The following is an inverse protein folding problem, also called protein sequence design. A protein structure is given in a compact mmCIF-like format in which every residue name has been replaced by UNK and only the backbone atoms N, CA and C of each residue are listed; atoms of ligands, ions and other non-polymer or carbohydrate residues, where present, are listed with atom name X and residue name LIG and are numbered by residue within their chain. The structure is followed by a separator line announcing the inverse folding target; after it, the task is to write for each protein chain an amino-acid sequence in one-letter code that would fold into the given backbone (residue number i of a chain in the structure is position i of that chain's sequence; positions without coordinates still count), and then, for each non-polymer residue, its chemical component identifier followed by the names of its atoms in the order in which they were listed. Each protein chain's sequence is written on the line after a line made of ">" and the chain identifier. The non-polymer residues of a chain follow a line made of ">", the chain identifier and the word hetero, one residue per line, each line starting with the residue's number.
data_IF_430455965331
#
_entry.id   IF_430455965331
#
_cell.length_a   1.000
_cell.length_b   1.000
_cell.length_c   1.000
_cell.angle_alpha   90.00
_cell.angle_beta   90.00
_cell.angle_gamma   90.00
#
_symmetry.space_group_name_H-M   'P 1'
#
loop_
_entity.id
_entity.type
_entity.pdbx_description
1 polymer ?
#
# COMPACT_ATOMS: atom_id res chain seq x y z
N UNK A 1 26.60 -15.88 41.54
CA UNK A 1 24.97 -15.84 41.64
C UNK A 1 24.92 -14.45 40.73
N UNK A 2 24.97 -13.45 41.22
CA UNK A 2 24.85 -11.97 40.70
C UNK A 2 25.62 -11.49 39.16
N UNK A 3 26.85 -12.72 38.67
CA UNK A 3 27.14 -12.62 37.32
C UNK A 3 25.79 -13.57 36.74
N UNK A 4 25.26 -14.53 36.66
CA UNK A 4 24.43 -14.98 35.74
C UNK A 4 23.25 -14.28 35.94
N UNK A 5 22.80 -13.33 36.78
CA UNK A 5 21.45 -12.37 36.75
C UNK A 5 22.35 -11.21 35.53
N UNK A 6 23.24 -10.68 35.91
CA UNK A 6 23.82 -9.73 34.67
C UNK A 6 23.90 -9.95 33.26
N UNK A 7 24.16 -11.52 33.47
CA UNK A 7 24.45 -12.00 31.62
C UNK A 7 23.01 -12.26 31.05
N UNK A 8 21.62 -13.14 32.28
CA UNK A 8 20.44 -12.80 31.69
C UNK A 8 19.97 -11.78 31.16
N UNK A 9 20.13 -9.99 32.12
CA UNK A 9 19.72 -8.85 31.80
C UNK A 9 20.19 -8.42 30.61
N UNK A 10 21.33 -8.61 30.15
CA UNK A 10 22.15 -8.56 28.83
C UNK A 10 21.60 -9.06 27.92
N UNK A 11 21.58 -10.48 27.65
CA UNK A 11 20.96 -11.36 26.96
C UNK A 11 19.39 -10.35 26.05
N UNK A 12 18.31 -10.49 27.83
CA UNK A 12 17.18 -9.49 27.36
C UNK A 12 17.17 -8.78 26.58
N UNK A 13 17.72 -7.48 27.21
CA UNK A 13 18.55 -6.00 26.71
C UNK A 13 18.70 -6.22 25.42
N UNK A 14 19.48 -7.25 25.00
CA UNK A 14 19.75 -7.71 23.55
C UNK A 14 18.76 -8.19 22.50
N UNK A 15 18.19 -8.86 22.92
CA UNK A 15 16.68 -9.42 21.94
C UNK A 15 15.56 -8.26 22.07
N UNK A 16 15.52 -7.43 22.95
CA UNK A 16 14.28 -6.15 23.02
C UNK A 16 15.30 -5.35 21.96
N UNK A 17 16.36 -5.16 21.52
CA UNK A 17 16.94 -4.06 21.13
C UNK A 17 16.84 -4.71 19.65
N UNK A 18 17.47 -5.87 19.22
CA UNK A 18 17.27 -6.93 18.40
C UNK A 18 15.68 -6.81 17.42
N UNK A 19 14.81 -7.22 18.65
CA UNK A 19 13.54 -7.02 18.31
C UNK A 19 12.56 -5.84 17.18
N UNK A 20 12.98 -4.72 18.06
CA UNK A 20 12.78 -3.20 17.94
C UNK A 20 13.45 -3.24 16.81
N UNK A 21 14.64 -3.24 16.08
CA UNK A 21 14.87 -3.14 15.05
C UNK A 21 14.90 -3.64 14.04
N UNK A 22 14.01 -5.09 14.16
CA UNK A 22 13.56 -6.17 12.91
C UNK A 22 12.11 -5.40 12.95
N UNK A 23 11.41 -4.96 13.81
CA UNK A 23 10.28 -4.24 13.35
C UNK A 23 10.21 -2.93 12.56
N UNK A 24 11.52 -2.33 12.84
CA UNK A 24 11.47 -0.86 12.07
C UNK A 24 11.57 -1.39 10.73
N UNK A 25 12.81 -2.37 10.26
CA UNK A 25 13.59 -2.52 9.18
C UNK A 25 11.97 -3.52 8.55
N UNK A 26 11.04 -3.99 8.99
CA UNK A 26 10.06 -4.38 8.04
C UNK A 26 9.28 -3.27 7.89
N UNK A 27 8.78 -2.53 9.00
CA UNK A 27 7.83 -1.47 8.47
C UNK A 27 8.39 -0.76 7.44
N UNK A 28 9.90 -0.13 7.03
CA UNK A 28 10.90 0.26 5.85
C UNK A 28 10.25 -0.15 4.71
N UNK A 29 11.09 -1.53 4.92
CA UNK A 29 10.84 -2.91 3.74
C UNK A 29 9.12 -2.84 3.35
N UNK A 30 8.28 -2.96 4.21
CA UNK A 30 6.95 -3.01 3.14
C UNK A 30 6.15 -1.68 2.60
N UNK A 31 6.57 -0.51 3.34
CA UNK A 31 6.31 -0.02 2.62
C UNK A 31 6.92 0.62 1.37
N UNK A 32 8.17 0.69 1.07
CA UNK A 32 8.78 0.35 -0.15
C UNK A 32 7.94 -0.36 -1.06
N UNK A 33 7.71 -1.38 -0.63
CA UNK A 33 7.36 -2.09 -1.99
C UNK A 33 5.76 -1.60 -2.06
N UNK A 34 5.01 -1.29 -0.92
CA UNK A 34 3.84 -0.83 -1.43
C UNK A 34 3.60 0.22 -2.32
N UNK A 35 4.61 1.13 -1.99
CA UNK A 35 5.14 2.32 -2.72
C UNK A 35 4.96 2.18 -4.56
N UNK A 36 5.83 0.83 -4.39
CA UNK A 36 6.24 0.13 -5.88
C UNK A 36 4.98 -0.26 -6.43
N UNK A 37 4.44 -1.02 -5.69
CA UNK A 37 2.63 -1.95 -5.96
C UNK A 37 1.81 -0.74 -5.94
N UNK A 38 1.64 0.62 -5.56
CA UNK A 38 0.81 1.67 -5.66
C UNK A 38 1.34 2.18 -7.36
N UNK A 39 2.58 2.49 -7.28
CA UNK A 39 3.20 2.64 -8.62
C UNK A 39 2.53 2.01 -10.11
N UNK A 40 2.91 0.82 -9.61
CA UNK A 40 2.77 -0.46 -10.66
C UNK A 40 1.09 -0.82 -11.08
N UNK A 41 -0.07 -0.47 -9.96
CA UNK A 41 -1.25 -0.17 -9.98
C UNK A 41 -1.54 0.82 -10.56
N UNK A 42 -1.28 1.78 -10.51
CA UNK A 42 -1.45 3.02 -11.10
C UNK A 42 -1.11 2.92 -12.53
N UNK A 43 -0.27 2.66 -13.17
CA UNK A 43 0.00 2.64 -14.68
C UNK A 43 -0.93 0.76 -14.91
N UNK A 44 -1.43 -0.13 -14.16
CA UNK A 44 -2.05 -1.18 -14.70
C UNK A 44 -3.75 -0.43 -15.24
N UNK A 45 -3.73 0.61 -13.91
CA UNK A 45 -5.53 1.09 -14.41
C UNK A 45 -5.29 1.97 -15.43
N UNK A 46 -3.90 2.88 -15.57
CA UNK A 46 -3.29 3.55 -16.79
C UNK A 46 -4.08 2.79 -18.37
N UNK A 47 -3.22 1.91 -18.50
CA UNK A 47 -2.98 0.48 -19.28
C UNK A 47 -5.09 0.61 -19.76
N UNK A 48 -5.79 -0.49 -18.58
CA UNK A 48 -6.72 -0.77 -18.77
C UNK A 48 -7.86 0.53 -19.06
N UNK A 49 -7.03 2.19 -18.76
CA UNK A 49 -8.19 3.01 -19.49
C UNK A 49 -7.73 3.12 -21.22
N UNK A 50 -6.62 3.09 -21.29
CA UNK A 50 -6.32 3.63 -22.98
C UNK A 50 -6.98 2.26 -23.76
N UNK A 51 -7.24 0.86 -22.96
CA UNK A 51 -7.63 -0.10 -24.26
C UNK A 51 -9.18 0.02 -24.01
N UNK A 52 -9.52 0.50 -22.94
CA UNK A 52 -11.10 0.63 -22.65
C UNK A 52 -11.77 1.82 -23.89
N UNK A 53 -10.76 2.91 -23.45
CA UNK A 53 -11.22 4.20 -24.41
C UNK A 53 -10.61 3.74 -25.60
N UNK A 54 -9.97 2.81 -26.09
CA UNK A 54 -9.48 2.90 -27.59
C UNK A 54 -11.27 2.26 -28.08
N UNK A 55 -10.92 1.16 -27.31
CA UNK A 55 -12.34 -0.16 -28.03
C UNK A 55 -13.72 0.91 -27.67
N UNK A 56 -14.04 1.80 -27.08
CA UNK A 56 -15.19 2.64 -26.66
C UNK A 56 -15.12 3.59 -27.61
N UNK A 57 -14.43 4.68 -28.48
CA UNK A 57 -13.67 5.59 -29.81
C UNK A 57 -14.08 4.10 -30.81
N UNK A 58 -13.75 3.38 -31.34
CA UNK A 58 -13.92 2.51 -32.34
C UNK A 58 -15.62 1.83 -32.66
N UNK A 59 -16.09 1.91 -31.60
CA UNK A 59 -17.48 0.76 -31.38
C UNK A 59 -18.66 1.98 -31.40
N UNK A 60 -18.52 3.33 -31.04
CA UNK A 60 -19.26 4.62 -30.85
C UNK A 60 -19.07 5.78 -31.37
N UNK A 61 -20.35 6.30 -32.13
CA UNK A 61 -19.99 7.55 -32.48
C UNK A 61 -20.56 9.01 -31.48
N UNK A 62 -20.76 8.06 -30.72
CA UNK A 62 -21.39 8.95 -29.40
C UNK A 62 -19.85 9.05 -28.26
N UNK A 63 -19.62 10.44 -28.08
CA UNK A 63 -18.46 10.89 -26.82
C UNK A 63 -18.58 9.94 -25.79
N UNK A 64 -17.30 8.99 -25.72
CA UNK A 64 -17.38 8.27 -24.58
C UNK A 64 -17.16 9.18 -23.23
N UNK A 65 -17.80 8.93 -22.30
CA UNK A 65 -17.65 9.71 -21.03
C UNK A 65 -16.32 9.58 -20.24
N UNK A 66 -15.52 10.93 -19.96
CA UNK A 66 -14.61 10.70 -19.09
C UNK A 66 -14.96 10.05 -17.74
N UNK A 67 -15.81 10.25 -17.27
CA UNK A 67 -15.85 9.69 -15.59
C UNK A 67 -14.99 8.69 -15.29
N UNK A 68 -15.29 7.72 -15.47
CA UNK A 68 -14.12 5.92 -15.84
C UNK A 68 -13.20 6.44 -15.66
N UNK A 69 -12.27 6.98 -16.31
CA UNK A 69 -11.02 7.85 -16.77
C UNK A 69 -10.66 8.43 -15.20
N UNK A 70 -11.41 9.76 -15.30
CA UNK A 70 -11.08 10.39 -14.24
C UNK A 70 -11.34 9.79 -12.83
N UNK A 71 -12.35 8.82 -12.60
CA UNK A 71 -12.31 8.40 -11.08
C UNK A 71 -11.81 7.52 -11.15
N UNK A 72 -11.23 6.31 -12.05
CA UNK A 72 -10.82 4.73 -11.92
C UNK A 72 -8.93 5.81 -11.60
N UNK A 73 -7.93 6.39 -12.11
CA UNK A 73 -7.62 7.57 -11.89
C UNK A 73 -7.27 8.26 -10.61
N UNK A 74 -8.29 9.03 -10.07
CA UNK A 74 -8.41 9.48 -9.14
C UNK A 74 -8.64 8.62 -7.74
N UNK A 75 -8.83 7.41 -7.49
CA UNK A 75 -9.02 6.48 -6.72
C UNK A 75 -7.32 5.80 -6.77
N UNK A 76 -6.60 4.99 -8.22
CA UNK A 76 -5.56 4.94 -7.79
C UNK A 76 -4.60 5.41 -7.38
N UNK A 77 -4.29 7.29 -7.48
CA UNK A 77 -3.57 7.88 -7.30
C UNK A 77 -3.83 8.23 -5.71
N UNK A 78 -5.04 8.76 -5.29
CA UNK A 78 -5.37 9.49 -4.28
C UNK A 78 -5.26 7.99 -2.86
N UNK A 79 -5.98 7.36 -3.38
CA UNK A 79 -6.77 6.51 -2.37
C UNK A 79 -5.66 5.56 -2.24
N UNK A 80 -4.45 4.88 -3.37
CA UNK A 80 -3.95 3.94 -3.25
C UNK A 80 -2.80 4.64 -2.27
N UNK A 81 -1.93 5.89 -2.77
CA UNK A 81 -1.22 6.30 -2.01
C UNK A 81 -1.43 6.74 -0.62
N UNK A 82 -2.47 7.08 -0.52
CA UNK A 82 -2.89 7.55 0.42
C UNK A 82 -3.14 6.18 1.98
N UNK A 83 -3.44 4.93 1.71
CA UNK A 83 -3.26 3.85 2.47
C UNK A 83 -1.60 3.45 2.49
N UNK A 84 -0.77 3.53 1.51
CA UNK A 84 0.86 3.62 1.65
C UNK A 84 1.12 4.79 2.48
N UNK A 85 0.43 5.47 2.66
CA UNK A 85 1.32 6.82 3.79
C UNK A 85 0.47 6.57 5.46
N UNK A 86 -0.64 6.12 5.10
CA UNK A 86 -1.57 5.72 6.22
C UNK A 86 -0.88 4.72 7.10
N UNK A 87 -0.53 3.76 6.32
CA UNK A 87 0.43 2.35 6.52
C UNK A 87 1.17 2.65 7.52
N UNK A 88 2.57 3.47 6.80
CA UNK A 88 3.41 4.30 6.88
C UNK A 88 3.41 4.38 8.71
N UNK A 89 2.28 5.93 8.57
CA UNK A 89 2.22 6.49 9.85
C UNK A 89 2.14 5.69 11.18
N UNK A 90 0.55 4.75 10.98
CA UNK A 90 0.10 3.89 11.45
C UNK A 90 1.48 2.77 12.06
N UNK A 91 2.45 2.15 11.52
CA UNK A 91 3.26 1.47 11.59
C UNK A 91 4.26 2.28 12.55
N UNK A 92 4.59 3.21 12.26
CA UNK A 92 5.61 4.19 13.17
C UNK A 92 4.70 4.33 14.16
N UNK A 93 3.49 5.23 14.37
CA UNK A 93 3.22 5.37 15.56
C UNK A 93 3.30 3.98 16.59
N UNK A 94 2.68 3.18 15.96
CA UNK A 94 2.88 1.76 16.79
C UNK A 94 3.91 1.44 17.33
N UNK A 95 4.99 1.30 16.57
CA UNK A 95 6.40 1.06 16.73
C UNK A 95 7.27 1.81 17.85
N UNK A 96 6.51 3.02 18.12
CA UNK A 96 7.01 4.34 18.95
C UNK A 96 6.44 4.03 20.25
N UNK A 97 5.24 3.09 20.26
CA UNK A 97 4.48 3.14 21.45
C UNK A 97 4.86 1.38 22.07
N UNK A 98 6.08 1.06 21.68
CA UNK A 98 6.23 -0.20 21.90
C UNK A 98 5.84 -1.26 21.67
N UNK A 99 4.60 -1.62 20.56
CA UNK A 99 4.24 -2.92 19.80
C UNK A 99 4.16 -2.79 18.36
N UNK A 100 4.50 -4.18 17.86
CA UNK A 100 4.62 -4.21 17.25
C UNK A 100 3.97 -3.83 15.41
N UNK A 101 4.64 -2.97 14.59
CA UNK A 101 3.76 -1.58 13.64
C UNK A 101 3.93 -2.54 12.55
N UNK A 102 4.65 -2.98 12.41
CA UNK A 102 4.62 -4.09 10.74
C UNK A 102 3.15 -4.56 10.14
N UNK A 103 2.45 -4.76 11.02
CA UNK A 103 1.02 -5.53 10.41
C UNK A 103 0.40 -4.16 9.72
N UNK A 104 0.16 -2.82 10.10
CA UNK A 104 -0.02 -1.90 9.62
C UNK A 104 0.46 -1.55 8.23
N UNK A 105 1.89 -1.93 7.95
CA UNK A 105 2.21 -1.83 6.69
C UNK A 105 2.09 -3.18 5.56
N UNK A 106 2.43 -4.26 6.17
CA UNK A 106 1.63 -5.46 5.46
C UNK A 106 -0.05 -5.08 4.98
N UNK A 107 -0.76 -4.39 5.73
CA UNK A 107 -2.53 -4.22 5.51
C UNK A 107 -2.37 -3.01 4.55
N UNK A 108 -1.48 -2.33 4.32
CA UNK A 108 -1.32 -1.08 3.42
C UNK A 108 -0.88 -2.11 2.11
N UNK A 109 -0.38 -2.77 2.04
CA UNK A 109 -0.11 -3.40 0.54
C UNK A 109 -1.12 -4.06 0.11
N UNK A 110 -2.00 -4.96 0.91
CA UNK A 110 -3.20 -5.53 0.40
C UNK A 110 -4.32 -4.90 0.58
N UNK A 111 -3.96 -3.84 0.87
CA UNK A 111 -4.94 -2.22 0.63
C UNK A 111 -4.64 -1.76 -0.62
N UNK A 112 -3.61 -1.46 -1.33
CA UNK A 112 -3.01 -0.95 -2.80
C UNK A 112 -3.80 -1.97 -3.49
N UNK A 113 -3.68 -3.03 -3.67
CA UNK A 113 -4.22 -4.53 -4.52
C UNK A 113 -5.57 -4.25 -4.46
N UNK A 114 -6.34 -4.31 -3.65
CA UNK A 114 -7.73 -4.16 -3.79
C UNK A 114 -8.27 -2.56 -3.89
N UNK A 115 -7.48 -1.46 -3.72
CA UNK A 115 -7.58 -0.09 -4.55
C UNK A 115 -7.63 -0.33 -5.73
N UNK A 116 -6.21 -0.68 -6.46
CA UNK A 116 -6.61 -1.27 -8.04
C UNK A 116 -7.23 -1.76 -8.49
N UNK A 117 -7.68 -3.03 -7.75
CA UNK A 117 -8.77 -3.62 -8.33
C UNK A 117 -10.41 -2.96 -8.30
N UNK A 118 -10.90 -2.38 -7.30
CA UNK A 118 -12.07 -1.11 -7.46
C UNK A 118 -11.74 -0.36 -8.41
N UNK A 119 -10.41 0.30 -8.88
CA UNK A 119 -10.16 1.11 -9.70
C UNK A 119 -10.61 0.57 -11.35
N UNK A 120 -10.67 -0.67 -11.50
CA UNK A 120 -10.72 -1.18 -12.60
C UNK A 120 -12.58 -1.89 -12.32
N UNK A 121 -12.87 -2.20 -11.21
CA UNK A 121 -13.95 -2.44 -11.62
C UNK A 121 -14.53 -1.02 -12.04
N UNK A 122 -14.61 0.44 -11.61
CA UNK A 122 -15.11 1.36 -11.29
C UNK A 122 -15.54 1.66 -12.80
N UNK A 123 -14.05 1.64 -13.68
CA UNK A 123 -13.74 2.03 -14.93
C UNK A 123 -14.76 0.87 -15.86
N UNK A 124 -14.63 -0.09 -15.55
CA UNK A 124 -15.25 -1.22 -16.15
C UNK A 124 -16.96 -1.16 -16.20
N UNK A 125 -17.54 -0.48 -14.88
CA UNK A 125 -19.02 0.10 -14.68
C UNK A 125 -19.47 1.33 -15.56
N UNK A 126 -18.33 2.14 -15.64
CA UNK A 126 -18.77 3.98 -15.60
C UNK A 126 -18.68 3.87 -17.25
N UNK A 127 -17.36 2.98 -18.24
CA UNK A 127 -17.51 3.05 -19.80
C UNK A 127 -18.64 1.90 -20.26
N UNK A 128 -19.28 2.31 -20.58
CA UNK A 128 -20.18 1.16 -21.68
C UNK A 128 -19.92 0.46 -22.79
#
# INVERSE_FOLDING_TARGET
>A
MAEAVRMSKSTSGNRERSGSTSDLVTIWVTFFVSLLAAVVGAGVVFDNNLTVYAACGEKSSALCSGVGWYGSMAISLAIGFGVVVAGLVLGILRHRTGRRGAWFSLGAFVGVILVTLLAIVFLRVTVP
#
